data_IF_580961196260
#
_entry.id   IF_580961196260
#
_cell.length_a   1.000
_cell.length_b   1.000
_cell.length_c   1.000
_cell.angle_alpha   90.00
_cell.angle_beta   90.00
_cell.angle_gamma   90.00
#
_symmetry.space_group_name_H-M   'P 1'
#
loop_
_entity.id
_entity.type
_entity.pdbx_description
1 polymer ?
#
# COMPACT_ATOMS: atom_id res chain seq x y z
N UNK A 1 -41.00 -15.08 2.33
CA UNK A 1 -39.65 -14.98 3.41
C UNK A 1 -38.71 -14.65 2.54
N UNK A 2 -37.92 -12.90 2.12
CA UNK A 2 -37.09 -12.62 1.85
C UNK A 2 -36.26 -12.58 2.50
N UNK A 3 -35.11 -13.95 2.22
CA UNK A 3 -34.12 -14.13 3.31
C UNK A 3 -33.04 -13.07 2.59
N UNK A 4 -32.78 -12.01 2.66
CA UNK A 4 -31.68 -11.34 2.29
C UNK A 4 -30.12 -11.82 1.56
N UNK A 5 -30.86 -12.07 0.32
CA UNK A 5 -29.14 -12.41 -0.30
C UNK A 5 -27.77 -11.64 0.60
N UNK A 6 -26.66 -12.77 1.02
CA UNK A 6 -25.78 -11.96 2.25
C UNK A 6 -24.45 -11.07 1.08
N UNK A 7 -25.25 -10.05 1.36
CA UNK A 7 -24.44 -9.00 0.72
C UNK A 7 -23.40 -9.08 0.81
N UNK A 8 -22.22 -8.69 -0.20
CA UNK A 8 -20.60 -8.86 0.31
C UNK A 8 -20.42 -10.93 -0.20
N UNK A 9 -21.27 -11.24 -0.76
CA UNK A 9 -20.75 -13.16 -1.13
C UNK A 9 -19.46 -13.36 -1.42
N UNK A 10 -18.35 -12.28 -1.95
CA UNK A 10 -17.37 -12.55 -2.78
C UNK A 10 -16.24 -12.01 -2.01
N UNK A 11 -15.45 -12.84 -1.36
CA UNK A 11 -14.02 -12.50 -0.99
C UNK A 11 -13.37 -13.18 -1.72
N UNK A 12 -12.34 -11.88 -1.70
CA UNK A 12 -11.43 -11.12 -2.40
C UNK A 12 -10.03 -10.82 -1.34
N UNK A 13 -8.97 -12.16 -1.13
CA UNK A 13 -7.46 -11.53 -0.43
C UNK A 13 -6.40 -12.12 -1.37
N UNK A 14 -5.70 -10.55 -1.03
CA UNK A 14 -4.00 -11.07 -2.05
C UNK A 14 -3.09 -10.91 -0.82
N UNK A 15 -2.38 -11.70 -0.51
CA UNK A 15 -0.95 -11.67 0.38
C UNK A 15 0.01 -11.15 -1.20
N UNK A 16 1.37 -10.61 -1.17
CA UNK A 16 1.78 -10.48 -1.74
C UNK A 16 3.50 -10.38 -0.80
N UNK A 17 4.32 -11.63 -0.67
CA UNK A 17 5.71 -11.69 -0.03
C UNK A 17 6.47 -11.15 -1.10
N UNK A 18 7.44 -10.25 -0.49
CA UNK A 18 8.57 -9.63 -1.68
C UNK A 18 10.03 -9.40 -0.40
N UNK A 19 10.80 -8.53 -1.04
CA UNK A 19 11.89 -8.88 0.39
C UNK A 19 11.85 -7.72 0.59
N UNK A 20 11.60 -7.69 2.12
CA UNK A 20 11.57 -6.93 3.18
C UNK A 20 10.42 -6.23 3.35
N UNK A 21 9.26 -6.83 2.76
CA UNK A 21 8.03 -6.36 3.50
C UNK A 21 7.03 -7.32 2.66
N UNK A 22 5.52 -7.85 3.35
CA UNK A 22 4.25 -8.10 2.77
C UNK A 22 3.52 -7.52 3.15
N UNK A 23 2.49 -7.50 2.05
CA UNK A 23 1.42 -6.54 1.27
C UNK A 23 -0.07 -7.72 1.22
N UNK A 24 -0.77 -7.25 2.34
CA UNK A 24 -1.64 -8.05 3.07
C UNK A 24 -2.89 -7.06 2.00
N UNK A 25 -3.92 -7.67 1.14
CA UNK A 25 -5.01 -6.97 0.86
C UNK A 25 -6.58 -7.57 1.19
N UNK A 26 -7.38 -7.31 1.35
CA UNK A 26 -8.82 -8.29 1.39
C UNK A 26 -10.16 -6.95 0.96
N UNK A 27 -10.96 -7.89 0.86
CA UNK A 27 -12.25 -7.15 0.18
C UNK A 27 -13.19 -8.23 -0.12
N UNK A 28 -14.55 -7.67 0.36
CA UNK A 28 -15.72 -8.66 0.04
C UNK A 28 -16.78 -7.28 -1.26
N UNK A 29 -17.24 -8.48 -2.24
CA UNK A 29 -18.13 -7.59 -2.74
C UNK A 29 -19.40 -8.29 -3.39
N UNK A 30 -20.55 -7.96 -3.89
CA UNK A 30 -21.15 -9.02 -4.54
C UNK A 30 -20.90 -9.12 -5.81
N UNK A 31 -20.06 -8.74 -6.70
CA UNK A 31 -19.41 -9.12 -7.78
C UNK A 31 -17.81 -9.62 -7.85
N UNK A 32 -17.05 -10.91 -8.55
CA UNK A 32 -15.81 -11.41 -7.68
C UNK A 32 -15.07 -10.39 -8.61
N UNK A 33 -15.47 -9.69 -9.53
CA UNK A 33 -14.54 -9.11 -10.32
C UNK A 33 -14.35 -7.57 -9.89
N UNK A 34 -15.20 -6.96 -9.55
CA UNK A 34 -15.16 -5.86 -8.26
C UNK A 34 -14.35 -6.11 -7.40
N UNK A 35 -14.63 -7.45 -6.61
CA UNK A 35 -13.78 -7.67 -5.80
C UNK A 35 -12.42 -7.86 -5.93
N UNK A 36 -11.53 -8.48 -6.63
CA UNK A 36 -10.29 -8.54 -7.39
C UNK A 36 -10.21 -7.10 -8.02
N UNK A 37 -10.30 -6.02 -8.69
CA UNK A 37 -10.44 -4.24 -8.83
C UNK A 37 -9.80 -3.78 -7.30
N UNK A 38 -11.58 -3.76 -6.68
CA UNK A 38 -10.73 -3.33 -5.33
C UNK A 38 -9.81 -3.81 -4.08
N UNK A 39 -9.16 -4.91 -4.70
CA UNK A 39 -8.24 -5.95 -3.62
C UNK A 39 -7.26 -5.13 -4.63
N UNK A 40 -7.21 -4.97 -5.67
CA UNK A 40 -6.02 -4.92 -6.76
C UNK A 40 -5.52 -2.95 -6.61
N UNK A 41 -6.41 -2.44 -6.40
CA UNK A 41 -6.23 -1.25 -6.09
C UNK A 41 -5.61 -0.57 -4.62
N UNK A 42 -6.64 -1.85 -3.59
CA UNK A 42 -5.58 -1.59 -2.43
C UNK A 42 -4.19 -1.59 -2.37
N UNK A 43 -3.99 -3.30 -3.16
CA UNK A 43 -2.36 -3.06 -3.11
C UNK A 43 -1.47 -2.27 -3.77
N UNK A 44 -2.38 -1.19 -5.00
CA UNK A 44 -1.24 -0.56 -5.68
C UNK A 44 -1.14 0.55 -4.59
N UNK A 45 -1.80 1.27 -3.78
CA UNK A 45 -1.80 2.05 -2.87
C UNK A 45 -0.44 1.57 -2.09
N UNK A 46 -0.49 1.12 -0.91
CA UNK A 46 0.06 0.46 -0.94
C UNK A 46 1.35 0.26 -0.95
N UNK A 47 1.83 -0.24 -2.18
CA UNK A 47 2.62 -0.53 -2.98
C UNK A 47 3.26 1.29 -3.51
N UNK A 48 2.45 2.24 -3.79
CA UNK A 48 2.74 3.67 -4.43
C UNK A 48 3.39 4.71 -2.94
N UNK A 49 2.96 3.89 -1.79
CA UNK A 49 3.26 4.37 -0.46
C UNK A 49 4.22 4.00 -0.02
N UNK A 50 4.85 2.95 -0.17
CA UNK A 50 6.04 2.45 -0.12
C UNK A 50 6.97 3.04 -0.94
N UNK A 51 7.07 3.06 -2.10
CA UNK A 51 7.84 3.60 -2.78
C UNK A 51 8.27 5.18 -2.34
N UNK A 52 7.35 5.58 -2.27
CA UNK A 52 7.21 7.29 -1.64
C UNK A 52 8.40 7.23 -0.50
N UNK A 53 7.97 6.59 0.66
CA UNK A 53 8.60 6.50 1.53
C UNK A 53 10.19 6.32 0.97
N UNK A 54 10.40 5.62 0.50
CA UNK A 54 11.97 4.69 -0.05
C UNK A 54 12.16 6.62 -0.35
N UNK A 55 11.78 7.24 -1.28
CA UNK A 55 12.35 8.13 -2.05
C UNK A 55 12.63 9.03 -1.17
N UNK A 56 11.49 9.49 -0.01
CA UNK A 56 11.43 10.95 1.03
C UNK A 56 12.62 10.38 1.56
N UNK A 57 12.46 8.81 2.39
CA UNK A 57 14.32 8.66 3.46
C UNK A 57 15.27 9.15 2.53
N UNK A 58 15.82 8.91 0.99
CA UNK A 58 17.02 9.49 0.54
C UNK A 58 16.61 10.79 0.40
N UNK A 59 15.77 11.84 0.09
CA UNK A 59 15.74 13.23 0.11
C UNK A 59 16.18 13.98 1.38
N UNK A 60 15.29 12.90 2.75
CA UNK A 60 15.97 13.68 3.47
C UNK A 60 17.29 13.77 4.51
N UNK A 61 17.79 12.14 4.25
CA UNK A 61 19.43 12.26 4.19
C UNK A 61 20.21 13.04 3.35
N UNK A 62 20.02 13.14 2.25
CA UNK A 62 20.88 14.03 1.57
C UNK A 62 20.70 15.38 2.15
N UNK A 63 19.18 15.86 2.49
CA UNK A 63 19.31 17.53 3.28
C UNK A 63 19.99 17.71 4.41
N UNK A 64 20.07 16.80 5.36
CA UNK A 64 20.69 16.09 6.87
C UNK A 64 21.88 16.44 6.34
N UNK A 65 22.83 15.89 5.72
CA UNK A 65 24.59 15.95 5.27
C UNK A 65 25.09 17.17 4.51
N UNK A 66 23.72 18.08 3.74
CA UNK A 66 24.51 19.52 3.61
C UNK A 66 24.28 20.17 4.40
N UNK A 67 22.96 20.22 5.31
CA UNK A 67 22.93 21.14 6.43
C UNK A 67 24.56 20.82 7.71
N UNK A 68 24.55 20.02 7.80
CA UNK A 68 25.78 19.21 8.38
C UNK A 68 27.57 20.52 7.67
N UNK A 69 27.60 19.82 6.25
CA UNK A 69 28.72 20.19 5.90
C UNK A 69 28.53 21.81 6.16
N UNK A 70 27.06 22.60 6.11
CA UNK A 70 27.19 24.05 6.00
C UNK A 70 27.31 24.39 7.82
N UNK A 71 26.58 24.08 8.18
CA UNK A 71 27.26 24.37 9.97
C UNK A 71 28.90 23.95 9.91
N UNK A 72 29.11 23.14 9.81
CA UNK A 72 30.63 22.86 10.21
C UNK A 72 31.49 23.69 9.05
N UNK A 73 31.30 24.52 8.16
CA UNK A 73 32.01 25.42 7.79
C UNK A 73 31.80 27.07 8.02
N UNK A 74 31.35 27.18 9.25
CA UNK A 74 31.03 28.27 9.47
C UNK A 74 31.78 28.56 10.72
#
# INVERSE_FOLDING_TARGET
>A
DHVGLPTNKFKCAINLYFKGADLFAEDYENDLYASIDLVTKKIQAQLRKRHNKIITRHHSVASKAKEELQTASV
#
